data_IF_563694369784
#
_entry.id   IF_563694369784
#
_cell.length_a   1.000
_cell.length_b   1.000
_cell.length_c   1.000
_cell.angle_alpha   90.00
_cell.angle_beta   90.00
_cell.angle_gamma   90.00
#
_symmetry.space_group_name_H-M   'P 1'
#
loop_
_entity.id
_entity.type
_entity.pdbx_description
1 polymer ?
#
# COMPACT_ATOMS: atom_id res chain seq x y z
N UNK A 1 10.66 19.13 4.63
CA UNK A 1 11.70 18.80 4.09
C UNK A 1 12.37 19.46 3.42
N UNK A 2 13.50 19.49 2.63
CA UNK A 2 14.98 20.33 2.41
C UNK A 2 14.80 19.74 1.02
N UNK A 3 14.93 20.57 0.18
CA UNK A 3 14.50 20.46 -1.05
C UNK A 3 16.38 19.89 -1.56
N UNK A 4 16.51 18.82 -2.77
CA UNK A 4 17.69 18.70 -3.42
C UNK A 4 17.60 19.33 -4.15
N UNK A 5 19.02 19.73 -4.62
CA UNK A 5 19.25 20.98 -5.63
C UNK A 5 20.39 20.16 -6.56
N UNK A 6 21.11 19.15 -6.42
CA UNK A 6 21.55 18.11 -7.27
C UNK A 6 21.29 16.94 -7.41
N UNK A 7 21.81 16.48 -8.62
CA UNK A 7 21.80 14.61 -8.69
C UNK A 7 22.62 14.12 -7.46
N UNK A 8 23.76 14.61 -7.18
CA UNK A 8 24.79 14.08 -6.51
C UNK A 8 24.17 13.91 -5.03
N UNK A 9 23.17 14.80 -4.67
CA UNK A 9 22.29 14.79 -3.58
C UNK A 9 21.41 13.78 -3.21
N UNK A 10 20.58 13.29 -4.48
CA UNK A 10 20.11 12.11 -4.75
C UNK A 10 20.64 10.67 -4.70
N UNK A 11 21.68 10.46 -4.74
CA UNK A 11 22.77 9.63 -5.11
C UNK A 11 23.43 8.85 -3.82
N UNK A 12 23.37 10.10 -3.00
CA UNK A 12 24.16 10.14 -1.29
C UNK A 12 22.59 9.18 -0.50
N UNK A 13 21.22 10.07 -1.06
CA UNK A 13 20.30 9.43 -0.26
C UNK A 13 20.19 7.94 -0.23
N UNK A 14 20.13 7.90 -1.98
CA UNK A 14 20.08 5.93 -2.24
C UNK A 14 21.62 5.47 -1.75
N UNK A 15 22.44 5.52 -1.22
CA UNK A 15 23.79 5.36 -0.63
C UNK A 15 23.24 5.08 1.28
N UNK A 16 22.75 5.99 1.60
CA UNK A 16 22.31 6.15 2.72
C UNK A 16 20.91 4.81 2.91
N UNK A 17 19.97 5.13 1.93
CA UNK A 17 18.79 3.80 1.87
C UNK A 17 19.38 2.36 1.86
N UNK A 18 20.80 2.20 0.88
CA UNK A 18 21.34 0.67 0.61
C UNK A 18 22.00 0.02 2.07
N UNK A 19 22.85 1.57 2.42
CA UNK A 19 23.07 1.20 3.80
C UNK A 19 22.37 0.54 4.69
N UNK A 20 20.87 0.84 4.79
CA UNK A 20 20.26 0.91 6.14
C UNK A 20 19.38 -0.45 5.53
N UNK A 21 19.52 -0.89 4.19
CA UNK A 21 18.96 -2.53 3.69
C UNK A 21 20.14 -3.13 3.93
N UNK A 22 21.69 -3.18 3.97
CA UNK A 22 22.31 -3.98 4.28
C UNK A 22 22.52 -4.11 6.20
N UNK A 23 22.63 -3.21 7.10
CA UNK A 23 22.05 -3.57 8.27
C UNK A 23 21.12 -4.12 8.36
N UNK A 24 19.81 -3.98 7.63
CA UNK A 24 18.77 -5.32 8.07
C UNK A 24 18.69 -6.71 7.26
N UNK A 25 20.46 -7.07 6.89
CA UNK A 25 20.78 -8.35 6.40
C UNK A 25 20.67 -8.46 4.51
N UNK A 26 20.04 -7.05 4.32
CA UNK A 26 19.86 -7.58 2.63
C UNK A 26 21.51 -6.63 2.05
N UNK A 27 22.36 -7.73 1.92
CA UNK A 27 23.46 -7.31 1.59
C UNK A 27 23.66 -6.72 0.16
N UNK A 28 23.97 -5.56 -0.23
CA UNK A 28 24.30 -5.05 -1.60
C UNK A 28 24.78 -5.64 -2.50
N UNK A 29 25.49 -6.91 -2.06
CA UNK A 29 25.81 -7.59 -3.27
C UNK A 29 24.66 -8.53 -4.65
N UNK A 30 23.83 -8.68 -3.46
CA UNK A 30 22.31 -8.62 -4.04
C UNK A 30 21.71 -8.37 -4.75
N UNK A 31 21.78 -6.56 -4.65
CA UNK A 31 20.67 -5.79 -5.35
C UNK A 31 21.58 -5.23 -6.81
N UNK A 32 20.51 -5.34 -7.25
CA UNK A 32 20.74 -4.78 -9.03
C UNK A 32 19.65 -3.56 -8.92
N UNK A 33 20.58 -2.44 -9.60
CA UNK A 33 19.43 -1.52 -10.29
C UNK A 33 19.54 -1.47 -11.78
N UNK A 34 17.88 -0.82 -12.30
CA UNK A 34 17.45 -0.83 -13.44
C UNK A 34 16.33 0.01 -13.50
N UNK A 35 17.29 0.93 -14.36
CA UNK A 35 16.49 2.34 -14.99
C UNK A 35 16.32 2.09 -16.54
N UNK A 36 15.65 3.14 -16.69
CA UNK A 36 15.56 3.63 -18.22
C UNK A 36 15.45 4.87 -18.42
N UNK A 37 16.41 4.83 -19.33
CA UNK A 37 16.64 6.64 -19.45
C UNK A 37 14.98 7.51 -20.19
N UNK A 38 13.99 7.08 -20.12
CA UNK A 38 12.93 7.31 -20.66
C UNK A 38 12.28 8.05 -19.64
N UNK A 39 12.78 9.58 -19.36
CA UNK A 39 12.31 10.67 -19.11
C UNK A 39 10.68 10.98 -18.68
N UNK A 40 10.03 10.57 -17.75
CA UNK A 40 8.67 10.84 -17.99
C UNK A 40 8.15 11.68 -17.62
N UNK A 41 7.17 12.38 -18.13
CA UNK A 41 6.85 14.02 -17.80
C UNK A 41 5.19 14.12 -17.43
N UNK A 42 5.08 14.94 -16.59
CA UNK A 42 3.30 14.96 -15.90
C UNK A 42 3.78 16.75 -15.70
N UNK A 43 2.63 16.97 -16.34
CA UNK A 43 2.57 18.58 -16.18
C UNK A 43 3.95 19.35 -15.92
N UNK A 44 4.05 20.12 -14.87
CA UNK A 44 5.61 21.01 -14.73
C UNK A 44 6.56 20.03 -13.80
N UNK A 45 6.81 18.58 -13.81
CA UNK A 45 7.61 17.75 -13.53
C UNK A 45 7.70 17.03 -14.27
N UNK A 46 9.19 16.81 -14.71
CA UNK A 46 9.92 15.74 -14.99
C UNK A 46 10.30 14.72 -13.96
N UNK A 47 10.90 13.31 -14.32
CA UNK A 47 11.78 12.22 -14.07
C UNK A 47 11.91 11.58 -14.49
N UNK A 48 12.84 10.46 -13.67
CA UNK A 48 13.64 9.41 -14.28
C UNK A 48 13.16 8.43 -12.87
N UNK A 49 12.99 7.29 -12.99
CA UNK A 49 13.17 6.34 -12.34
C UNK A 49 14.34 4.80 -11.70
N UNK A 50 14.58 4.66 -10.97
CA UNK A 50 15.86 3.66 -11.02
C UNK A 50 14.85 2.67 -10.25
N UNK A 51 14.78 1.34 -10.21
CA UNK A 51 13.82 0.36 -9.60
C UNK A 51 15.14 -0.81 -9.09
N UNK A 52 15.09 -1.17 -7.65
CA UNK A 52 15.84 -1.70 -7.49
C UNK A 52 15.58 -3.68 -7.00
N UNK A 53 16.29 -4.44 -7.59
CA UNK A 53 15.72 -6.04 -7.56
C UNK A 53 16.99 -5.94 -6.68
N UNK A 54 16.13 -7.17 -5.57
CA UNK A 54 17.44 -7.95 -5.03
C UNK A 54 16.41 -9.38 -5.24
N UNK A 55 17.50 -10.10 -5.45
CA UNK A 55 17.26 -11.79 -5.76
C UNK A 55 16.48 -11.66 -6.95
N UNK A 56 16.02 -10.95 -8.25
CA UNK A 56 15.22 -10.82 -9.20
C UNK A 56 13.81 -10.74 -8.42
N UNK A 57 13.55 -9.81 -6.93
CA UNK A 57 12.23 -9.16 -6.41
C UNK A 57 12.38 -7.89 -6.12
N UNK A 58 11.61 -7.07 -7.28
CA UNK A 58 11.75 -5.56 -7.22
C UNK A 58 11.47 -5.21 -5.43
N UNK A 59 12.21 -4.61 -5.19
CA UNK A 59 12.00 -3.99 -3.67
C UNK A 59 11.88 -2.90 -3.44
N UNK A 60 12.60 -1.93 -4.55
CA UNK A 60 12.00 -0.17 -4.07
C UNK A 60 12.54 0.18 -5.33
N UNK A 61 11.73 1.51 -4.95
CA UNK A 61 12.52 2.39 -6.59
C UNK A 61 13.01 3.84 -6.04
N UNK A 62 13.48 4.40 -6.53
CA UNK A 62 13.97 5.74 -6.12
C UNK A 62 14.21 6.65 -7.77
N UNK A 63 12.88 7.76 -7.54
CA UNK A 63 12.91 9.07 -8.46
C UNK A 63 13.55 9.79 -7.98
N UNK A 64 14.45 10.37 -8.83
CA UNK A 64 14.50 11.75 -8.94
C UNK A 64 13.71 12.64 -10.16
N UNK A 65 13.17 13.97 -9.19
CA UNK A 65 11.96 14.50 -10.00
C UNK A 65 12.87 15.80 -10.07
N UNK A 66 12.62 16.79 -11.21
CA UNK A 66 12.75 18.26 -11.39
C UNK A 66 11.49 19.13 -11.90
N UNK A 67 11.72 20.26 -11.62
CA UNK A 67 10.66 21.02 -12.07
C UNK A 67 11.50 21.38 -13.99
N UNK A 68 10.44 21.70 -14.85
CA UNK A 68 10.58 21.69 -16.31
C UNK A 68 11.19 23.09 -16.18
N UNK A 69 10.38 23.75 -15.34
CA UNK A 69 10.91 25.50 -15.92
C UNK A 69 12.02 26.16 -15.28
N UNK A 70 12.16 25.63 -13.62
CA UNK A 70 13.29 25.43 -12.84
C UNK A 70 13.97 24.42 -12.19
N UNK A 71 14.99 23.77 -13.12
CA UNK A 71 15.97 22.12 -12.76
C UNK A 71 16.42 22.26 -11.87
N UNK A 72 16.53 23.28 -11.02
CA UNK A 72 17.32 23.07 -9.79
C UNK A 72 16.41 23.30 -8.84
N UNK A 73 15.07 23.21 -9.10
CA UNK A 73 14.06 22.66 -8.04
C UNK A 73 13.75 21.42 -7.94
N UNK A 74 14.54 20.11 -7.23
CA UNK A 74 14.79 18.49 -7.77
C UNK A 74 14.22 18.22 -5.89
N UNK A 75 13.61 16.84 -6.23
CA UNK A 75 12.88 15.97 -5.07
C UNK A 75 13.66 14.64 -5.57
N UNK A 76 14.01 13.79 -4.27
CA UNK A 76 14.04 12.56 -4.31
C UNK A 76 12.95 11.94 -3.61
N UNK A 77 12.66 10.92 -4.06
CA UNK A 77 10.96 9.97 -3.67
C UNK A 77 11.83 8.91 -3.78
N UNK A 78 12.15 7.90 -2.61
CA UNK A 78 13.02 6.99 -2.35
C UNK A 78 12.08 5.85 -1.71
N UNK A 79 11.10 4.42 -2.10
CA UNK A 79 10.27 4.12 -1.68
C UNK A 79 10.59 2.75 -1.37
N UNK A 80 10.05 1.82 -0.57
CA UNK A 80 10.32 0.26 -0.58
C UNK A 80 8.91 0.04 -0.08
N UNK A 81 8.66 -1.44 -0.23
CA UNK A 81 6.97 -2.13 0.04
C UNK A 81 7.81 -2.86 1.64
N UNK A 82 7.16 -2.54 2.98
CA UNK A 82 8.02 -3.03 3.60
C UNK A 82 7.09 -4.78 3.68
N UNK A 83 6.53 -5.05 3.54
CA UNK A 83 6.18 -6.43 3.02
C UNK A 83 7.00 -7.03 2.06
N UNK A 84 6.85 -6.34 0.97
CA UNK A 84 7.85 -6.94 0.24
C UNK A 84 9.76 -7.21 0.92
N UNK A 85 10.33 -6.20 1.98
CA UNK A 85 11.63 -6.26 2.39
C UNK A 85 11.18 -7.50 3.34
N UNK A 86 10.26 -7.54 4.12
CA UNK A 86 10.01 -8.89 4.98
C UNK A 86 10.02 -10.01 4.10
N UNK A 87 9.30 -10.29 2.95
CA UNK A 87 8.83 -11.31 2.36
C UNK A 87 10.24 -11.74 1.51
N UNK A 88 11.75 -11.16 1.36
CA UNK A 88 12.74 -11.37 1.03
C UNK A 88 13.55 -11.85 1.89
N UNK A 89 13.69 -10.77 3.62
CA UNK A 89 14.16 -11.57 4.67
C UNK A 89 13.50 -12.61 5.55
N UNK A 90 12.57 -12.80 5.37
CA UNK A 90 12.62 -14.05 5.83
C UNK A 90 12.48 -15.15 5.16
N UNK A 91 12.14 -15.46 3.39
CA UNK A 91 12.09 -16.52 2.36
C UNK A 91 10.49 -16.83 2.96
N UNK A 92 9.63 -16.47 3.27
CA UNK A 92 8.71 -17.37 3.33
C UNK A 92 7.70 -17.07 1.71
N UNK A 93 6.48 -18.10 2.19
CA UNK A 93 5.80 -17.43 0.68
C UNK A 93 5.50 -15.85 0.95
N UNK A 94 4.52 -15.37 -0.13
CA UNK A 94 3.86 -13.67 -0.04
C UNK A 94 3.10 -13.81 1.12
N UNK A 95 2.05 -14.41 0.95
CA UNK A 95 1.16 -14.75 1.93
C UNK A 95 1.13 -14.47 2.95
N UNK A 96 2.50 -15.19 3.61
CA UNK A 96 2.91 -15.01 5.21
C UNK A 96 3.90 -14.03 5.18
N UNK A 97 4.11 -13.85 4.30
CA UNK A 97 5.47 -12.37 4.82
C UNK A 97 4.22 -11.34 4.99
N UNK A 98 3.36 -11.24 4.47
CA UNK A 98 2.32 -10.16 3.95
C UNK A 98 1.24 -10.32 5.51
N UNK A 99 1.15 -10.99 5.50
CA UNK A 99 -0.26 -11.35 6.27
C UNK A 99 -0.46 -12.13 8.09
N UNK A 100 0.90 -12.83 7.63
CA UNK A 100 1.23 -13.59 9.04
C UNK A 100 0.03 -15.11 9.27
N UNK A 101 -0.12 -14.98 10.40
CA UNK A 101 -0.98 -16.65 10.71
C UNK A 101 -2.13 -16.58 9.98
N UNK A 102 -3.08 -15.26 9.58
CA UNK A 102 -3.97 -15.21 8.56
C UNK A 102 -3.46 -16.06 6.86
N UNK A 103 -2.39 -16.18 6.60
CA UNK A 103 -2.38 -16.06 5.33
C UNK A 103 -2.96 -17.42 4.88
N UNK A 104 -3.06 -18.89 5.42
CA UNK A 104 -3.40 -19.71 5.07
C UNK A 104 -5.44 -19.57 5.37
N UNK A 105 -5.66 -19.05 6.11
CA UNK A 105 -7.15 -19.45 7.01
C UNK A 105 -8.34 -18.76 5.85
N UNK A 106 -7.79 -17.45 5.02
CA UNK A 106 -8.87 -16.61 4.30
C UNK A 106 -7.95 -16.29 2.98
N UNK A 107 -8.61 -16.09 2.13
CA UNK A 107 -8.01 -15.49 0.60
C UNK A 107 -7.09 -14.38 1.02
N UNK A 108 -5.98 -13.98 0.36
CA UNK A 108 -4.89 -12.82 0.18
C UNK A 108 -5.92 -11.71 -0.39
N UNK A 109 -6.93 -11.68 -0.89
CA UNK A 109 -7.76 -10.52 -2.03
C UNK A 109 -8.64 -10.11 -0.48
N UNK A 110 -9.00 -10.68 0.67
CA UNK A 110 -10.10 -10.61 1.18
C UNK A 110 -9.10 -9.92 2.43
N UNK A 111 -8.08 -10.44 2.64
CA UNK A 111 -7.21 -9.99 4.00
C UNK A 111 -6.41 -8.42 3.58
N UNK A 112 -6.06 -8.24 2.57
CA UNK A 112 -6.16 -7.09 1.83
C UNK A 112 -6.95 -6.12 1.45
N UNK A 113 -8.18 -6.47 1.85
CA UNK A 113 -8.98 -5.71 1.19
C UNK A 113 -10.15 -4.95 2.72
N UNK A 114 -9.60 -5.95 3.80
CA UNK A 114 -9.73 -6.03 5.23
C UNK A 114 -8.92 -4.73 5.85
N UNK A 115 -7.26 -5.02 5.37
CA UNK A 115 -6.57 -4.40 5.97
C UNK A 115 -6.12 -2.68 5.22
N UNK A 116 -6.67 -2.92 4.03
CA UNK A 116 -6.63 -1.58 3.46
C UNK A 116 -7.93 -0.73 4.20
N UNK A 117 -9.22 -1.09 3.91
CA UNK A 117 -10.08 -0.91 4.33
C UNK A 117 -10.27 -0.22 6.05
N UNK A 118 -9.44 -0.76 6.97
CA UNK A 118 -9.09 -0.22 8.09
C UNK A 118 -8.08 1.06 8.00
N UNK A 119 -7.18 1.30 7.26
CA UNK A 119 -6.44 2.43 7.07
C UNK A 119 -7.12 3.53 6.12
N UNK A 120 -8.45 2.89 5.32
CA UNK A 120 -8.92 4.32 5.01
C UNK A 120 -10.19 4.69 5.83
N UNK A 121 -10.47 3.76 6.63
CA UNK A 121 -11.42 4.55 7.67
C UNK A 121 -10.73 5.68 9.03
N UNK A 122 -9.23 5.07 9.20
CA UNK A 122 -8.74 5.65 10.28
C UNK A 122 -7.96 6.91 9.43
N UNK A 123 -7.53 7.09 8.21
CA UNK A 123 -7.53 8.33 7.19
C UNK A 123 -8.80 9.08 7.50
N UNK A 124 -9.96 8.79 7.53
CA UNK A 124 -11.05 9.61 8.08
C UNK A 124 -12.11 9.30 6.08
N UNK A 125 -11.85 8.63 6.20
CA UNK A 125 -12.40 8.20 5.08
C UNK A 125 -13.55 7.34 5.29
N UNK A 126 -15.04 7.72 4.67
CA UNK A 126 -16.18 7.02 4.92
C UNK A 126 -16.78 6.88 3.66
N UNK A 127 -17.70 5.43 4.09
CA UNK A 127 -18.66 5.09 2.84
C UNK A 127 -19.13 6.24 2.82
N UNK A 128 -19.55 6.30 1.18
CA UNK A 128 -20.48 7.27 0.01
C UNK A 128 -20.65 7.28 -0.94
N UNK A 129 -21.03 7.89 -1.66
CA UNK A 129 -21.24 7.83 -2.75
C UNK A 129 -20.49 9.19 -3.80
N UNK A 130 -19.90 9.58 -3.32
CA UNK A 130 -18.49 10.85 -3.74
C UNK A 130 -16.95 10.74 -3.57
N UNK A 131 -16.32 11.33 -4.15
CA UNK A 131 -14.77 11.74 -4.01
C UNK A 131 -14.34 10.26 -3.60
N UNK A 132 -13.22 10.20 -2.72
CA UNK A 132 -12.63 9.44 -1.60
C UNK A 132 -13.53 8.12 -1.61
N UNK A 133 -14.40 8.25 -1.44
CA UNK A 133 -15.81 6.92 -1.33
C UNK A 133 -15.62 6.16 -2.22
N UNK A 134 -15.80 6.22 -3.10
CA UNK A 134 -15.37 5.46 -4.10
C UNK A 134 -14.18 4.56 -4.17
N UNK A 135 -13.27 5.09 -3.84
CA UNK A 135 -11.69 4.12 -3.24
C UNK A 135 -12.46 3.12 -2.19
N UNK A 136 -12.60 3.42 -1.41
CA UNK A 136 -13.10 2.81 0.00
C UNK A 136 -14.28 1.90 -0.41
N UNK A 137 -15.26 2.27 -0.90
CA UNK A 137 -16.54 1.57 -1.95
C UNK A 137 -15.70 0.37 -2.51
N UNK A 138 -14.84 0.67 -3.41
CA UNK A 138 -14.00 -0.94 -4.24
C UNK A 138 -13.82 -1.82 -3.41
N UNK A 139 -12.96 -1.46 -2.39
CA UNK A 139 -12.18 -2.11 -1.25
C UNK A 139 -13.34 -2.84 -0.94
N UNK A 140 -14.24 -2.57 -0.12
CA UNK A 140 -15.28 -3.17 0.22
C UNK A 140 -16.34 -4.15 -0.23
N UNK A 141 -16.15 -3.84 -1.83
CA UNK A 141 -16.98 -4.39 -2.56
C UNK A 141 -15.86 -6.37 -2.78
N UNK A 142 -15.09 -5.69 -2.21
CA UNK A 142 -14.02 -6.99 -2.07
C UNK A 142 -14.62 -8.20 -1.15
N UNK A 143 -15.34 -7.23 0.35
CA UNK A 143 -15.77 -8.58 1.55
C UNK A 143 -16.92 -9.02 1.17
N UNK A 144 -16.78 -10.35 1.31
CA UNK A 144 -18.13 -11.18 0.93
C UNK A 144 -19.39 -11.11 1.96
N UNK A 145 -20.70 -10.49 1.73
CA UNK A 145 -21.57 -10.01 2.45
C UNK A 145 -21.41 -11.10 3.57
N UNK A 146 -21.60 -12.27 2.96
CA UNK A 146 -21.42 -13.64 4.37
C UNK A 146 -20.58 -13.81 5.55
N UNK A 147 -19.77 -13.32 5.06
CA UNK A 147 -18.17 -13.04 6.19
C UNK A 147 -18.44 -11.81 6.67
N UNK A 148 -18.43 -10.78 5.71
CA UNK A 148 -19.15 -9.67 6.83
C UNK A 148 -20.49 -9.24 7.78
N UNK A 149 -20.99 -10.40 7.28
CA UNK A 149 -22.50 -10.91 8.65
C UNK A 149 -22.02 -11.62 9.47
N UNK A 150 -21.06 -12.60 9.22
CA UNK A 150 -20.60 -13.45 10.19
C UNK A 150 -19.40 -12.96 11.60
N UNK A 151 -19.18 -11.55 10.94
CA UNK A 151 -17.93 -10.59 11.92
C UNK A 151 -16.55 -10.92 11.30
N UNK A 152 -16.08 -9.34 11.21
CA UNK A 152 -14.58 -9.12 10.77
C UNK A 152 -13.85 -8.62 11.95
N UNK A 153 -14.27 -8.52 13.48
CA UNK A 153 -13.60 -7.96 14.18
C UNK A 153 -12.22 -8.55 14.60
N UNK A 154 -11.99 -10.24 14.62
CA UNK A 154 -10.38 -10.48 14.61
C UNK A 154 -9.99 -10.36 13.50
N UNK A 155 -10.72 -9.91 12.22
CA UNK A 155 -9.17 -9.60 10.96
C UNK A 155 -9.29 -7.76 10.89
N UNK A 156 -10.02 -7.69 11.41
CA UNK A 156 -9.71 -6.04 11.81
C UNK A 156 -9.38 -5.62 12.70
N UNK A 157 -9.03 -6.12 14.06
CA UNK A 157 -7.91 -5.98 14.87
C UNK A 157 -6.76 -6.38 14.76
N UNK A 158 -6.61 -7.64 13.85
CA UNK A 158 -5.15 -8.01 13.28
C UNK A 158 -4.63 -6.87 12.59
N UNK A 159 -5.36 -6.35 11.76
CA UNK A 159 -5.12 -5.06 10.82
C UNK A 159 -4.87 -3.87 11.94
N UNK A 160 -5.66 -3.29 12.29
CA UNK A 160 -5.24 -2.60 13.41
C UNK A 160 -4.34 -2.60 14.16
N UNK A 161 -3.52 -3.64 15.03
CA UNK A 161 -1.95 -4.13 15.46
C UNK A 161 -1.37 -3.85 14.90
N UNK A 162 -1.37 -4.38 13.26
CA UNK A 162 -0.39 -4.23 12.31
C UNK A 162 0.01 -2.94 11.80
N UNK A 163 -1.34 -2.00 11.62
CA UNK A 163 -1.08 -0.36 11.44
C UNK A 163 -0.82 0.43 12.44
N UNK A 164 -1.03 0.03 13.68
CA UNK A 164 -0.54 0.83 14.68
C UNK A 164 0.78 0.66 15.32
N UNK A 165 1.95 -0.25 14.16
CA UNK A 165 3.28 -0.19 14.53
C UNK A 165 4.08 0.66 13.59
N UNK A 166 3.01 1.44 12.05
CA UNK A 166 3.55 2.01 11.26
C UNK A 166 3.05 3.52 11.59
N UNK A 167 1.95 3.73 12.25
CA UNK A 167 1.06 4.66 12.71
C UNK A 167 0.11 4.70 13.74
N UNK A 168 -0.02 6.08 14.66
CA UNK A 168 -0.77 5.94 15.79
C UNK A 168 -2.53 6.54 14.61
N UNK A 169 -3.20 5.21 15.28
CA UNK A 169 -4.64 5.01 14.61
C UNK A 169 -5.65 6.15 15.61
N UNK A 170 -6.82 6.49 15.23
CA UNK A 170 -7.47 7.66 15.41
C UNK A 170 -8.56 6.69 16.01
N UNK A 171 -9.16 5.84 14.79
CA UNK A 171 -10.75 5.23 15.07
C UNK A 171 -10.29 3.59 16.27
N UNK A 172 -11.38 3.87 16.64
CA UNK A 172 -10.87 2.55 17.57
C UNK A 172 -11.36 1.41 16.71
N UNK A 173 -10.77 0.49 16.80
CA UNK A 173 -11.01 -1.17 16.09
C UNK A 173 -12.48 -1.58 16.25
N UNK A 174 -13.47 -1.35 17.06
CA UNK A 174 -14.43 -1.66 17.37
C UNK A 174 -15.28 -0.85 16.69
N UNK A 175 -15.36 -0.01 16.16
CA UNK A 175 -15.88 1.11 15.40
C UNK A 175 -15.71 1.01 14.33
N UNK A 176 -14.62 0.49 13.52
CA UNK A 176 -13.99 0.55 12.20
C UNK A 176 -14.44 -0.93 12.02
N UNK A 177 -14.25 -2.15 12.53
CA UNK A 177 -15.02 -3.51 12.31
C UNK A 177 -16.05 -3.38 11.97
N UNK A 178 -17.62 -2.25 12.83
CA UNK A 178 -18.89 -2.33 12.59
C UNK A 178 -18.85 -1.33 11.23
N UNK A 179 -18.23 -0.49 10.94
CA UNK A 179 -18.09 0.51 9.73
C UNK A 179 -17.82 -0.32 8.37
N UNK A 180 -17.17 -1.25 8.45
CA UNK A 180 -17.04 -2.22 7.12
C UNK A 180 -17.79 -3.05 7.33
N UNK A 181 -18.50 -4.15 8.20
CA UNK A 181 -19.14 -4.86 7.93
C UNK A 181 -20.47 -4.34 7.89
N UNK A 182 -20.92 -3.15 8.41
CA UNK A 182 -22.37 -2.15 7.82
C UNK A 182 -21.83 -2.12 6.32
N UNK A 183 -21.22 -1.07 5.72
CA UNK A 183 -21.40 -1.12 4.45
C UNK A 183 -21.01 -2.13 3.28
N UNK A 184 -20.18 -3.25 3.54
CA UNK A 184 -20.40 -4.33 2.82
C UNK A 184 -21.31 -4.81 2.93
N UNK A 185 -21.96 -5.11 3.87
CA UNK A 185 -23.64 -5.55 4.23
C UNK A 185 -24.81 -5.09 3.32
N UNK A 186 -24.44 -3.59 3.30
CA UNK A 186 -25.51 -2.32 2.53
C UNK A 186 -25.24 -2.64 1.03
N UNK A 187 -24.31 -2.06 0.49
CA UNK A 187 -23.60 -2.78 -0.57
C UNK A 187 -23.81 -3.68 -1.55
N UNK A 188 -23.72 -5.36 -1.29
CA UNK A 188 -24.39 -6.53 -1.84
C UNK A 188 -25.66 -6.05 -2.06
N UNK A 189 -26.66 -5.77 -0.78
CA UNK A 189 -27.78 -5.71 -1.12
C UNK A 189 -28.32 -5.28 -1.83
N UNK A 190 -27.47 -4.11 -2.55
CA UNK A 190 -27.92 -3.05 -3.34
C UNK A 190 -27.59 -3.64 -4.72
N UNK A 191 -26.23 -4.12 -4.77
CA UNK A 191 -25.72 -4.94 -6.47
C UNK A 191 -26.71 -6.11 -6.38
N UNK A 192 -27.22 -6.36 -5.59
CA UNK A 192 -28.09 -7.79 -5.91
C UNK A 192 -29.84 -7.29 -6.36
N UNK A 193 -30.25 -6.38 -6.23
CA UNK A 193 -31.42 -5.64 -6.24
C UNK A 193 -31.20 -5.11 -7.75
N UNK A 194 -29.57 -4.01 -8.19
CA UNK A 194 -29.88 -3.56 -9.56
C UNK A 194 -29.90 -4.66 -10.77
N UNK A 195 -29.35 -5.78 -9.82
CA UNK A 195 -28.93 -7.11 -11.30
C UNK A 195 -30.79 -7.79 -11.33
N UNK A 196 -31.40 -7.93 -10.29
CA UNK A 196 -32.89 -8.44 -10.35
C UNK A 196 -33.91 -7.51 -11.29
N UNK A 197 -33.56 -6.32 -11.22
CA UNK A 197 -34.51 -4.74 -11.70
C UNK A 197 -33.88 -5.20 -13.13
N UNK A 198 -32.93 -5.34 -14.19
CA UNK A 198 -32.00 -5.75 -14.84
C UNK A 198 -32.25 -7.04 -16.07
N UNK A 199 -33.01 -7.97 -14.88
CA UNK A 199 -33.45 -9.23 -15.69
C UNK A 199 -35.05 -9.63 -15.97
N UNK A 200 -35.81 -8.60 -15.42
CA UNK A 200 -37.12 -8.62 -15.58
C UNK A 200 -37.23 -7.24 -16.65
#
# INVERSE_FOLDING_TARGET
MVPITEVGEHLQLIDTWISALSRLGLHARHLRFHGTHNIWTRQNVRGITLRFTYANTTIADAVLLWNTSHPRHMASDIGSGLERLRWIQTGHNWSEAAFGDHAGDWPPQLLDAIRTATLLIDGGIRPGTRGPSRALNRVLDQIPRQIATAGLSRLVRDAYTHWGQVTQLRTPWPVTSQMIEEAAIMRTASTERGRKDHIA
#
